data_IF_687484932012
#
_entry.id   IF_687484932012
#
_cell.length_a   1.000
_cell.length_b   1.000
_cell.length_c   1.000
_cell.angle_alpha   90.00
_cell.angle_beta   90.00
_cell.angle_gamma   90.00
#
_symmetry.space_group_name_H-M   'P 1'
#
loop_
_entity.id
_entity.type
_entity.pdbx_description
1 polymer ?
#
# COMPACT_ATOMS: atom_id res chain seq x y z
N UNK A 1 55.51 6.06 -28.50
CA UNK A 1 53.89 5.41 -28.73
C UNK A 1 52.75 4.10 -27.30
N UNK A 2 53.59 3.54 -26.83
CA UNK A 2 53.26 2.80 -25.82
C UNK A 2 52.92 3.63 -24.47
N UNK A 3 53.70 4.77 -24.57
CA UNK A 3 53.72 5.49 -23.25
C UNK A 3 52.46 6.35 -22.93
N UNK A 4 52.06 6.93 -24.87
CA UNK A 4 51.01 7.92 -24.49
C UNK A 4 49.72 7.18 -24.54
N UNK A 5 49.18 5.90 -24.55
CA UNK A 5 48.47 4.96 -24.87
C UNK A 5 47.62 4.50 -23.48
N UNK A 6 49.19 4.48 -22.02
CA UNK A 6 48.50 4.10 -21.15
C UNK A 6 48.25 5.34 -20.30
N UNK A 7 49.04 6.69 -20.89
CA UNK A 7 48.37 7.91 -20.50
C UNK A 7 47.06 8.53 -20.68
N UNK A 8 46.33 8.23 -22.08
CA UNK A 8 44.99 7.86 -22.60
C UNK A 8 43.91 7.67 -21.86
N UNK A 9 44.40 6.05 -21.25
CA UNK A 9 43.81 4.63 -20.61
C UNK A 9 43.82 5.16 -19.47
N UNK A 10 44.32 5.30 -18.95
CA UNK A 10 44.82 6.02 -17.03
C UNK A 10 43.83 7.36 -16.93
N UNK A 11 43.83 8.77 -17.86
CA UNK A 11 43.04 9.50 -18.08
C UNK A 11 41.24 9.34 -18.38
N UNK A 12 41.30 8.29 -19.45
CA UNK A 12 39.45 8.05 -19.24
C UNK A 12 39.33 7.28 -18.32
N UNK A 13 39.70 6.42 -17.72
CA UNK A 13 39.89 5.14 -16.22
C UNK A 13 39.21 6.55 -15.19
N UNK A 14 40.24 7.42 -14.97
CA UNK A 14 39.51 8.57 -14.28
C UNK A 14 38.41 9.86 -14.20
N UNK A 15 38.37 9.31 -15.82
CA UNK A 15 37.37 10.21 -15.98
C UNK A 15 35.76 9.66 -15.74
N UNK A 16 35.68 8.32 -15.91
CA UNK A 16 34.95 7.36 -16.12
C UNK A 16 34.63 7.28 -14.54
N UNK A 17 35.74 7.12 -13.38
CA UNK A 17 35.87 7.08 -11.81
C UNK A 17 34.76 8.62 -11.25
N UNK A 18 35.43 9.79 -11.87
CA UNK A 18 34.94 11.25 -11.70
C UNK A 18 33.77 11.51 -11.92
N UNK A 19 32.99 10.55 -12.91
CA UNK A 19 31.21 10.64 -13.20
C UNK A 19 30.51 9.65 -12.65
N UNK A 20 31.70 8.45 -12.20
CA UNK A 20 30.49 8.09 -11.53
C UNK A 20 30.27 8.48 -9.56
N UNK A 21 31.15 9.31 -9.63
CA UNK A 21 31.36 9.84 -8.09
C UNK A 21 30.48 11.07 -8.74
N UNK A 22 29.75 11.51 -9.46
CA UNK A 22 28.97 12.33 -9.21
C UNK A 22 27.85 12.20 -9.56
N UNK A 23 27.74 10.96 -9.47
CA UNK A 23 26.00 10.43 -9.68
C UNK A 23 25.42 10.20 -8.34
N UNK A 24 26.07 10.45 -6.85
CA UNK A 24 26.19 10.36 -5.87
C UNK A 24 25.49 11.40 -4.90
N UNK A 25 25.46 12.76 -6.05
CA UNK A 25 24.75 14.02 -5.02
C UNK A 25 23.50 13.24 -5.29
N UNK A 26 23.27 13.95 -3.61
CA UNK A 26 21.82 13.68 -3.25
C UNK A 26 21.41 15.14 -3.72
N UNK A 27 20.58 15.16 -4.59
CA UNK A 27 19.73 16.69 -4.90
C UNK A 27 18.81 16.98 -3.51
N UNK A 28 19.16 17.86 -2.97
CA UNK A 28 18.73 18.92 -2.52
C UNK A 28 17.48 19.58 -3.19
N UNK A 29 16.17 19.47 -2.47
CA UNK A 29 15.30 20.09 -3.21
C UNK A 29 15.28 21.68 -3.48
N UNK A 30 14.59 22.41 -3.89
CA UNK A 30 15.02 23.83 -3.79
C UNK A 30 14.51 24.65 -2.59
N UNK A 31 13.64 23.73 -1.72
CA UNK A 31 12.93 24.42 -0.50
C UNK A 31 13.89 23.15 0.67
N UNK A 32 14.78 22.57 0.41
CA UNK A 32 15.55 22.09 1.46
C UNK A 32 15.27 20.51 2.05
N UNK A 33 14.20 20.41 1.19
CA UNK A 33 13.53 19.00 1.41
C UNK A 33 14.64 17.73 1.05
N UNK A 34 15.01 16.45 1.42
CA UNK A 34 15.94 15.52 1.39
C UNK A 34 15.23 14.69 0.49
N UNK A 35 15.72 13.66 -0.52
CA UNK A 35 14.98 12.67 -1.12
C UNK A 35 15.41 11.42 -0.03
N UNK A 36 14.75 10.42 -0.21
CA UNK A 36 14.56 9.21 0.89
C UNK A 36 14.34 8.15 0.04
N UNK A 37 15.87 7.07 0.15
CA UNK A 37 15.54 5.97 -0.60
C UNK A 37 15.60 4.96 0.74
N UNK A 38 14.77 4.18 0.05
CA UNK A 38 14.06 2.73 1.26
C UNK A 38 13.78 1.30 0.15
N UNK A 39 14.88 0.17 0.50
CA UNK A 39 14.56 -1.17 0.37
C UNK A 39 12.94 -1.92 1.18
N UNK A 40 12.48 -1.93 0.09
CA UNK A 40 11.02 -2.76 0.66
C UNK A 40 10.74 -4.08 0.18
N UNK A 41 11.94 -4.71 0.04
CA UNK A 41 12.06 -6.55 -0.22
C UNK A 41 11.47 -6.65 -1.79
N UNK A 42 10.43 -7.51 -2.06
CA UNK A 42 10.66 -7.80 -3.24
C UNK A 42 9.75 -6.88 -4.27
N UNK A 43 9.77 -6.68 -5.49
CA UNK A 43 9.02 -6.32 -6.26
C UNK A 43 7.35 -6.15 -6.17
N UNK A 44 6.72 -5.03 -6.17
CA UNK A 44 5.52 -5.22 -5.66
C UNK A 44 4.71 -6.18 -6.72
N UNK A 45 3.23 -7.21 -5.96
CA UNK A 45 2.80 -8.02 -6.74
C UNK A 45 1.50 -7.40 -7.37
N UNK A 46 1.42 -6.18 -7.11
CA UNK A 46 0.35 -5.34 -6.94
C UNK A 46 -0.22 -4.03 -6.40
N UNK A 47 -0.39 -2.89 -7.35
CA UNK A 47 -0.50 -1.70 -6.91
C UNK A 47 -2.36 -1.58 -6.92
N UNK A 48 -3.12 -2.44 -7.23
CA UNK A 48 -4.81 -2.49 -6.65
C UNK A 48 -5.06 -2.53 -4.81
N UNK A 49 -5.43 -2.29 -4.55
CA UNK A 49 -5.48 -2.24 -2.89
C UNK A 49 -6.18 -3.15 -2.39
N UNK A 50 -7.28 -4.12 -3.12
CA UNK A 50 -8.02 -5.18 -2.79
C UNK A 50 -7.21 -6.18 -2.75
N UNK A 51 -5.88 -6.35 -3.03
CA UNK A 51 -5.13 -7.39 -3.31
C UNK A 51 -3.38 -7.72 -2.86
N UNK A 52 -3.60 -6.27 -2.47
CA UNK A 52 -2.33 -5.83 -1.40
C UNK A 52 -1.99 -6.78 -0.31
N UNK A 53 -1.40 -7.32 -0.22
CA UNK A 53 -1.02 -8.92 0.85
C UNK A 53 0.77 -8.07 1.74
N UNK A 54 1.17 -8.05 0.70
CA UNK A 54 2.48 -8.05 0.75
C UNK A 54 2.75 -6.44 1.98
N UNK A 55 3.80 -6.49 2.57
CA UNK A 55 4.25 -5.09 3.69
C UNK A 55 4.44 -4.10 2.88
N UNK A 56 5.35 -4.69 1.35
CA UNK A 56 5.93 -3.49 0.43
C UNK A 56 4.65 -3.12 -0.24
N UNK A 57 3.84 -3.73 -0.83
CA UNK A 57 2.29 -3.23 -1.37
C UNK A 57 1.96 -2.83 -0.60
N UNK A 58 1.62 -2.61 0.82
CA UNK A 58 1.01 -1.79 1.40
C UNK A 58 1.52 -0.28 1.82
N UNK A 59 2.62 -0.74 1.90
CA UNK A 59 3.75 0.64 2.03
C UNK A 59 3.85 1.37 1.12
N UNK A 60 4.06 1.07 -0.13
CA UNK A 60 3.77 1.68 -1.50
C UNK A 60 2.39 2.52 -1.36
N UNK A 61 1.53 1.77 -1.37
CA UNK A 61 -0.18 2.09 -1.80
C UNK A 61 -0.18 3.16 -0.27
N UNK A 62 0.25 3.11 1.14
CA UNK A 62 -0.17 4.17 2.26
C UNK A 62 0.51 5.66 1.89
N UNK A 63 1.56 5.74 1.10
CA UNK A 63 1.85 6.83 -0.18
C UNK A 63 1.26 7.13 -0.69
N UNK A 64 0.73 6.62 -1.82
CA UNK A 64 -0.62 6.87 -2.79
C UNK A 64 -1.69 7.31 -2.71
N UNK A 65 -2.44 6.84 -1.64
CA UNK A 65 -3.73 6.72 -1.06
C UNK A 65 -3.79 7.10 -0.10
N UNK A 66 -5.32 7.94 0.38
CA UNK A 66 -5.10 8.37 1.83
C UNK A 66 -7.10 7.98 1.76
N UNK A 67 -6.93 6.96 2.97
CA UNK A 67 -8.44 6.51 2.96
C UNK A 67 -8.77 7.59 3.88
N UNK A 68 -10.57 6.70 4.81
CA UNK A 68 -11.28 7.62 5.16
C UNK A 68 -10.63 8.18 6.84
N UNK A 69 -9.62 7.35 7.51
CA UNK A 69 -9.14 7.66 8.27
C UNK A 69 -7.49 7.01 8.52
N UNK A 70 -6.57 7.32 9.02
CA UNK A 70 -5.04 7.08 9.23
C UNK A 70 -4.66 6.42 10.89
N UNK A 71 -3.69 5.96 10.76
CA UNK A 71 -3.22 5.41 12.14
C UNK A 71 -2.05 6.18 12.29
N UNK A 72 -2.44 6.83 13.66
CA UNK A 72 -0.83 7.22 13.98
C UNK A 72 -0.75 6.62 15.69
N UNK A 73 0.43 7.01 15.80
CA UNK A 73 1.17 6.62 17.29
C UNK A 73 0.46 7.47 17.94
N UNK A 74 -0.25 6.82 18.86
CA UNK A 74 -0.57 7.77 20.43
C UNK A 74 0.05 7.57 21.09
N UNK A 75 -0.62 7.84 22.43
CA UNK A 75 0.28 7.87 23.34
C UNK A 75 0.61 6.90 24.09
N UNK A 76 1.54 6.25 24.61
CA UNK A 76 1.93 4.86 25.18
C UNK A 76 2.13 4.14 23.74
N UNK A 77 2.63 4.45 22.72
CA UNK A 77 2.68 3.85 21.32
C UNK A 77 1.86 2.91 20.56
N UNK A 78 0.32 3.45 21.30
CA UNK A 78 -1.20 2.86 20.71
C UNK A 78 -0.96 3.46 19.15
N UNK A 79 -1.56 2.62 18.24
CA UNK A 79 -2.21 2.71 16.74
C UNK A 79 -3.60 3.78 17.39
N UNK A 80 -4.06 5.11 17.27
CA UNK A 80 -4.76 5.57 16.91
C UNK A 80 -5.49 6.28 15.31
N UNK A 81 -6.63 5.74 15.51
CA UNK A 81 -7.23 6.12 14.36
C UNK A 81 -7.75 7.36 14.36
N UNK A 82 -7.17 8.85 13.53
CA UNK A 82 -7.25 10.00 13.22
C UNK A 82 -7.73 10.46 11.37
N UNK A 83 -8.73 11.63 11.74
CA UNK A 83 -9.03 11.84 10.56
C UNK A 83 -8.36 11.72 9.18
N UNK A 84 -8.37 11.17 8.03
CA UNK A 84 -7.25 10.96 6.83
C UNK A 84 -8.05 11.62 6.26
N UNK A 85 -9.21 11.30 4.99
CA UNK A 85 -9.43 12.07 4.02
C UNK A 85 -10.95 12.41 4.54
N UNK A 86 -11.40 11.91 5.50
CA UNK A 86 -13.06 12.45 6.33
C UNK A 86 -12.17 13.84 7.12
N UNK A 87 -12.95 14.67 7.20
CA UNK A 87 -12.57 15.35 8.02
C UNK A 87 -13.63 15.46 9.30
N UNK A 88 -14.79 14.74 9.64
CA UNK A 88 -15.34 14.26 10.44
C UNK A 88 -16.24 13.05 10.66
N UNK A 89 -16.48 12.25 11.32
CA UNK A 89 -17.26 11.09 11.28
C UNK A 89 -18.58 11.49 12.40
N UNK A 90 -19.34 11.31 12.33
CA UNK A 90 -21.06 11.39 13.45
C UNK A 90 -21.13 9.61 12.95
N UNK A 91 -21.34 9.40 14.47
CA UNK A 91 -22.13 7.95 14.81
C UNK A 91 -23.29 7.95 15.24
N UNK A 92 -24.67 7.37 14.72
CA UNK A 92 -25.78 7.27 15.22
C UNK A 92 -26.05 5.59 15.77
N UNK A 93 -26.17 5.81 16.88
CA UNK A 93 -27.06 3.77 17.21
C UNK A 93 -28.87 4.43 16.59
N UNK A 94 -29.48 3.21 15.73
CA UNK A 94 -30.78 3.01 15.15
C UNK A 94 -31.47 2.45 15.79
N UNK A 95 -32.64 2.40 16.01
CA UNK A 95 -33.60 1.76 16.81
C UNK A 95 -33.84 0.06 16.49
N UNK A 96 -33.64 -0.34 15.25
CA UNK A 96 -33.60 -1.31 15.10
C UNK A 96 -31.92 -2.27 15.29
N UNK A 97 -30.97 -1.43 15.94
CA UNK A 97 -29.80 -2.26 16.66
C UNK A 97 -28.27 -1.89 15.66
N UNK A 98 -28.98 -1.51 14.56
CA UNK A 98 -28.10 -1.28 13.20
C UNK A 98 -27.33 0.35 13.98
N UNK A 99 -26.11 0.42 13.33
CA UNK A 99 -25.19 1.95 13.43
C UNK A 99 -24.92 2.50 12.09
N UNK A 100 -25.19 3.68 12.15
CA UNK A 100 -25.22 4.35 11.18
C UNK A 100 -23.77 5.00 11.42
N UNK A 101 -22.71 5.22 10.68
CA UNK A 101 -21.67 6.01 10.78
C UNK A 101 -21.85 7.17 9.56
N UNK A 102 -21.35 8.50 9.39
CA UNK A 102 -21.80 9.22 8.59
C UNK A 102 -20.27 10.40 8.76
N UNK A 103 -19.71 10.40 7.42
CA UNK A 103 -18.40 10.83 7.32
C UNK A 103 -18.95 12.10 5.83
N UNK A 104 -18.10 13.20 6.88
CA UNK A 104 -18.04 14.80 5.85
C UNK A 104 -16.11 14.45 5.56
N UNK A 105 -16.41 14.69 4.10
CA UNK A 105 -15.14 14.70 3.24
C UNK A 105 -14.27 15.88 3.23
N UNK A 106 -13.06 16.19 3.84
CA UNK A 106 -12.38 17.31 3.81
C UNK A 106 -12.06 18.17 2.03
N UNK A 107 -12.74 17.30 1.24
CA UNK A 107 -12.66 18.09 -0.18
C UNK A 107 -11.59 18.05 -0.98
N UNK A 108 -10.51 17.24 -0.95
CA UNK A 108 -9.52 16.66 -1.47
C UNK A 108 -9.77 16.23 -2.81
N UNK A 109 -8.25 16.34 -3.34
CA UNK A 109 -8.25 15.78 -4.77
C UNK A 109 -7.57 14.76 -5.32
N UNK A 110 -7.97 14.43 -6.02
CA UNK A 110 -6.96 13.24 -6.74
C UNK A 110 -6.02 13.84 -8.19
N UNK A 111 -4.51 13.00 -8.40
CA UNK A 111 -3.73 13.62 -8.33
C UNK A 111 -3.68 14.19 -10.54
N UNK A 112 -4.89 13.95 -10.92
CA UNK A 112 -5.15 14.87 -11.70
C UNK A 112 -6.00 16.02 -11.57
N UNK A 113 -6.24 16.41 -10.45
CA UNK A 113 -7.05 17.74 -9.96
C UNK A 113 -8.44 17.65 -9.64
N UNK A 114 -8.88 16.50 -10.17
CA UNK A 114 -10.54 15.97 -9.56
C UNK A 114 -11.00 16.15 -8.63
N UNK A 115 -12.36 16.51 -8.00
CA UNK A 115 -12.18 16.48 -6.57
C UNK A 115 -12.45 14.77 -6.22
N UNK A 116 -12.10 14.36 -4.87
CA UNK A 116 -12.20 13.22 -4.13
C UNK A 116 -13.60 13.25 -3.78
N UNK A 117 -14.25 12.42 -4.12
CA UNK A 117 -15.86 12.41 -3.76
C UNK A 117 -16.26 11.03 -2.70
N UNK A 118 -17.83 10.75 -2.38
CA UNK A 118 -17.99 10.24 -1.15
C UNK A 118 -18.18 8.81 -2.42
N UNK A 119 -18.47 9.29 -3.58
CA UNK A 119 -18.67 8.27 -4.83
C UNK A 119 -17.43 7.15 -5.18
N UNK A 120 -16.15 7.89 -4.74
CA UNK A 120 -15.16 6.82 -4.92
C UNK A 120 -15.14 6.17 -3.78
N UNK A 121 -15.16 6.21 -2.59
CA UNK A 121 -15.09 5.40 -1.37
C UNK A 121 -16.70 4.26 -1.56
N UNK A 122 -17.74 4.39 -2.59
CA UNK A 122 -18.91 3.65 -1.88
C UNK A 122 -18.18 3.00 -3.53
N UNK A 123 -17.63 3.26 -4.52
CA UNK A 123 -17.39 2.54 -5.35
C UNK A 123 -15.86 1.33 -4.92
N UNK A 124 -15.25 2.08 -4.96
CA UNK A 124 -14.14 0.90 -3.68
C UNK A 124 -14.99 0.06 -2.94
N UNK A 125 -15.88 0.52 -2.07
CA UNK A 125 -16.26 -0.75 -0.86
C UNK A 125 -17.02 -1.96 -1.47
N UNK A 126 -17.64 -1.17 -2.90
CA UNK A 126 -18.51 -2.21 -3.34
C UNK A 126 -17.68 -2.87 -4.51
N UNK A 127 -16.93 -2.86 -4.99
CA UNK A 127 -15.76 -3.39 -5.63
C UNK A 127 -15.10 -4.72 -4.81
N UNK A 128 -14.21 -4.49 -3.16
CA UNK A 128 -14.01 -5.02 -2.60
C UNK A 128 -15.02 -6.07 -2.18
N UNK A 129 -16.13 -5.97 -1.90
CA UNK A 129 -17.65 -6.32 -1.46
C UNK A 129 -17.86 -7.44 -2.56
N UNK A 130 -17.79 -7.21 -4.03
CA UNK A 130 -17.45 -7.92 -5.04
C UNK A 130 -17.50 -9.81 -4.88
N UNK A 131 -18.01 -10.24 -4.65
CA UNK A 131 -17.69 -11.99 -4.99
C UNK A 131 -16.88 -12.16 -6.00
N UNK A 132 -16.80 -11.43 -7.21
CA UNK A 132 -16.45 -11.96 -8.80
C UNK A 132 -14.84 -11.55 -8.35
N UNK A 133 -14.46 -10.58 -7.77
CA UNK A 133 -12.75 -9.72 -7.17
C UNK A 133 -12.54 -11.25 -6.68
N UNK A 134 -12.98 -11.83 -5.82
CA UNK A 134 -12.33 -12.87 -4.95
C UNK A 134 -10.85 -12.23 -3.81
N UNK A 135 -11.23 -11.32 -3.44
CA UNK A 135 -10.56 -10.20 -2.67
C UNK A 135 -10.47 -11.05 -1.51
N UNK A 136 -9.34 -11.12 -0.78
CA UNK A 136 -9.21 -11.88 0.67
C UNK A 136 -9.21 -11.22 1.58
N UNK A 137 -9.92 -9.47 1.76
CA UNK A 137 -10.23 -8.48 2.14
C UNK A 137 -11.35 -8.45 2.10
N UNK A 138 -12.71 -9.20 1.69
CA UNK A 138 -14.11 -9.01 1.15
C UNK A 138 -14.65 -9.01 2.81
N UNK A 139 -14.42 -9.79 3.79
CA UNK A 139 -14.79 -9.99 5.11
C UNK A 139 -14.67 -8.89 5.71
N UNK A 140 -13.42 -8.17 5.92
CA UNK A 140 -13.57 -6.69 6.58
C UNK A 140 -14.76 -6.00 6.35
N UNK A 141 -15.99 -6.22 5.27
CA UNK A 141 -16.95 -5.22 5.22
C UNK A 141 -18.57 -6.28 5.57
N UNK A 142 -18.18 -7.43 6.35
CA UNK A 142 -19.12 -8.51 6.88
C UNK A 142 -19.68 -7.91 7.78
N UNK A 143 -19.61 -6.37 8.31
CA UNK A 143 -20.18 -6.08 9.51
C UNK A 143 -21.01 -4.85 8.84
N UNK A 144 -20.94 -4.77 7.22
CA UNK A 144 -21.53 -3.54 6.83
C UNK A 144 -22.81 -4.39 6.33
N UNK A 145 -24.43 -3.42 6.61
CA UNK A 145 -25.59 -4.09 6.48
C UNK A 145 -25.64 -4.33 5.17
N UNK A 146 -26.46 -5.81 4.63
CA UNK A 146 -26.46 -5.78 3.44
C UNK A 146 -25.28 -6.76 2.60
N UNK A 147 -24.04 -6.67 3.20
CA UNK A 147 -22.75 -7.74 2.67
C UNK A 147 -23.40 -8.97 2.52
N UNK A 148 -24.01 -9.72 3.45
CA UNK A 148 -24.56 -11.38 3.37
C UNK A 148 -25.01 -11.44 1.94
N UNK A 149 -26.21 -10.71 1.77
CA UNK A 149 -27.21 -10.36 0.59
C UNK A 149 -26.29 -10.40 -0.77
N UNK A 150 -24.96 -9.45 -0.13
CA UNK A 150 -24.81 -8.79 -1.32
C UNK A 150 -23.74 -10.07 -2.38
N UNK A 151 -22.82 -10.84 -1.35
CA UNK A 151 -22.11 -12.00 -1.68
C UNK A 151 -22.91 -13.13 -2.41
N UNK A 152 -24.05 -12.97 -1.48
CA UNK A 152 -25.40 -14.21 -1.78
C UNK A 152 -25.48 -13.95 -3.04
N UNK A 153 -25.92 -12.84 -3.97
CA UNK A 153 -26.72 -12.75 -4.82
C UNK A 153 -25.54 -11.54 -5.93
N UNK A 154 -24.47 -11.33 -5.59
CA UNK A 154 -23.48 -10.59 -6.36
C UNK A 154 -24.09 -9.46 -6.84
N UNK A 155 -25.33 -8.87 -5.91
CA UNK A 155 -25.69 -7.75 -6.24
C UNK A 155 -24.71 -6.54 -5.30
N UNK A 156 -23.80 -6.06 -5.25
CA UNK A 156 -22.72 -5.30 -4.83
C UNK A 156 -23.72 -3.98 -4.34
N UNK A 157 -24.79 -3.62 -5.00
CA UNK A 157 -25.57 -2.37 -4.60
C UNK A 157 -26.33 -2.70 -3.43
N UNK A 158 -26.70 -3.50 -2.57
CA UNK A 158 -26.93 -4.46 -1.58
C UNK A 158 -26.13 -3.38 -0.26
N UNK A 159 -25.13 -3.44 -0.65
CA UNK A 159 -24.09 -2.85 0.32
C UNK A 159 -24.54 -1.93 0.61
N UNK A 160 -24.80 -1.64 2.55
CA UNK A 160 -25.16 -0.46 2.54
C UNK A 160 -24.08 0.97 3.01
N UNK A 161 -23.51 1.20 2.05
CA UNK A 161 -22.65 2.75 1.33
C UNK A 161 -23.62 3.13 0.31
N UNK A 162 -23.27 4.33 0.72
CA UNK A 162 -24.22 5.43 -0.31
C UNK A 162 -23.86 6.81 0.10
N UNK A 163 -23.70 7.47 -0.88
CA UNK A 163 -22.68 8.58 -1.13
C UNK A 163 -24.10 9.71 -0.90
N UNK A 164 -24.06 10.35 0.05
CA UNK A 164 -25.99 11.18 0.36
C UNK A 164 -24.89 12.28 -0.51
N UNK A 165 -23.97 13.10 -0.71
CA UNK A 165 -23.68 14.26 -1.88
C UNK A 165 -22.44 13.99 -2.08
N UNK A 166 -21.25 14.47 -2.66
CA UNK A 166 -20.29 14.52 -2.98
C UNK A 166 -19.33 14.54 -2.34
N UNK A 167 -19.48 15.13 -0.98
CA UNK A 167 -18.82 15.19 0.51
C UNK A 167 -19.54 14.06 1.44
N UNK A 168 -20.48 13.86 1.65
CA UNK A 168 -21.06 12.78 2.38
C UNK A 168 -21.22 11.37 2.31
N UNK A 169 -20.71 10.29 2.38
CA UNK A 169 -20.38 9.28 2.82
C UNK A 169 -21.43 8.85 3.94
N UNK A 170 -21.59 7.84 3.97
CA UNK A 170 -23.20 7.26 4.81
C UNK A 170 -22.75 5.51 4.75
N UNK A 171 -22.15 5.33 6.28
CA UNK A 171 -22.37 3.61 6.06
C UNK A 171 -23.22 2.92 7.24
N UNK A 172 -23.83 1.83 6.88
CA UNK A 172 -24.91 1.27 7.85
C UNK A 172 -24.13 0.29 8.16
N UNK A 173 -23.71 -0.25 9.84
CA UNK A 173 -23.05 -1.25 10.10
C UNK A 173 -24.71 -2.68 10.93
N UNK A 174 -24.48 -3.62 10.62
CA UNK A 174 -25.13 -4.74 11.35
C UNK A 174 -25.37 -4.41 13.22
N UNK A 175 -24.33 -3.47 13.43
CA UNK A 175 -24.66 -3.55 14.88
C UNK A 175 -23.23 -2.54 15.30
N UNK A 176 -22.52 -2.15 16.72
CA UNK A 176 -21.78 -1.33 17.20
C UNK A 176 -20.28 -2.09 16.86
N UNK A 177 -19.19 -1.63 16.89
CA UNK A 177 -18.20 -2.23 16.50
C UNK A 177 -16.78 -1.29 16.44
N UNK A 178 -16.13 -1.37 18.18
CA UNK A 178 -15.28 -0.38 18.22
C UNK A 178 -14.64 -0.38 17.42
N UNK A 179 -14.16 -0.78 16.72
CA UNK A 179 -12.87 -1.35 15.87
C UNK A 179 -12.95 -0.89 14.16
N UNK A 180 -14.13 -0.89 14.08
CA UNK A 180 -14.48 -0.29 12.47
C UNK A 180 -13.76 1.13 11.99
N UNK A 181 -13.21 2.21 13.17
CA UNK A 181 -12.57 3.11 12.68
C UNK A 181 -11.50 2.53 12.37
N UNK A 182 -10.72 1.81 13.15
CA UNK A 182 -9.05 1.95 12.93
C UNK A 182 -8.92 0.75 12.10
N UNK A 183 -9.67 -0.23 11.99
CA UNK A 183 -9.60 -1.78 11.16
C UNK A 183 -9.99 -1.26 9.69
N UNK A 184 -11.49 -0.95 9.67
CA UNK A 184 -12.22 -0.60 8.58
C UNK A 184 -11.94 0.68 7.37
N UNK A 185 -11.88 1.41 8.18
CA UNK A 185 -11.55 2.99 7.78
C UNK A 185 -10.28 3.13 7.65
N UNK A 186 -9.15 2.25 8.15
CA UNK A 186 -7.70 2.71 7.89
C UNK A 186 -7.05 0.96 6.94
N UNK A 187 -7.85 0.59 6.26
CA UNK A 187 -7.23 -0.76 5.43
C UNK A 187 -6.88 -0.29 4.43
N UNK A 188 -5.71 -0.42 3.89
CA UNK A 188 -5.78 -0.36 2.33
C UNK A 188 -6.43 -1.01 1.41
N UNK A 189 -7.39 -2.06 1.75
CA UNK A 189 -8.38 -2.72 0.53
C UNK A 189 -9.80 -1.59 1.05
N UNK A 190 -9.89 -0.56 1.27
CA UNK A 190 -11.06 0.02 1.47
C UNK A 190 -10.63 1.52 1.15
N UNK A 191 -9.04 1.75 0.67
CA UNK A 191 -8.93 3.14 0.16
C UNK A 191 -9.73 3.06 -1.08
N UNK A 192 -10.01 4.92 -1.84
CA UNK A 192 -10.67 4.92 -2.50
C UNK A 192 -10.38 5.01 -3.91
N UNK A 193 -10.91 4.63 -5.06
CA UNK A 193 -10.84 4.60 -6.38
C UNK A 193 -11.55 5.33 -7.26
N UNK A 194 -11.25 5.75 -8.49
CA UNK A 194 -12.05 6.47 -9.45
C UNK A 194 -12.49 5.45 -10.29
N UNK A 195 -13.15 4.91 -10.24
CA UNK A 195 -14.18 4.16 -11.49
C UNK A 195 -13.51 4.46 -13.08
N UNK A 196 -13.97 5.52 -13.61
CA UNK A 196 -13.56 6.21 -14.43
C UNK A 196 -12.40 5.86 -14.85
N UNK A 197 -10.85 6.29 -14.16
CA UNK A 197 -10.16 5.22 -14.34
C UNK A 197 -9.60 4.40 -14.54
N UNK A 198 -10.30 3.66 -13.14
CA UNK A 198 -10.01 2.01 -12.83
C UNK A 198 -10.85 1.20 -14.45
N UNK A 199 -11.95 1.81 -14.61
CA UNK A 199 -12.51 1.09 -16.26
C UNK A 199 -11.47 1.73 -17.06
N UNK A 200 -11.52 2.64 -17.48
CA UNK A 200 -10.18 3.26 -18.49
C UNK A 200 -8.86 2.08 -18.99
N UNK A 201 -8.35 2.16 -17.66
CA UNK A 201 -7.09 1.54 -17.51
C UNK A 201 -7.32 -0.40 -17.66
N UNK A 202 -8.54 -0.53 -17.67
CA UNK A 202 -9.04 -2.15 -17.44
C UNK A 202 -9.23 -1.89 -19.23
N UNK A 203 -9.96 -1.17 -19.61
CA UNK A 203 -10.44 -1.73 -21.16
C UNK A 203 -8.96 -1.64 -21.86
N UNK A 204 -8.06 -0.66 -21.63
CA UNK A 204 -6.46 -0.56 -22.54
C UNK A 204 -5.41 -1.77 -21.88
N UNK A 205 -5.69 -2.30 -20.75
CA UNK A 205 -5.50 -3.40 -20.50
C UNK A 205 -5.62 -5.08 -20.91
N UNK A 206 -6.72 -5.19 -21.26
CA UNK A 206 -7.54 -6.08 -21.92
C UNK A 206 -7.43 -6.11 -23.38
N UNK A 207 -7.11 -5.18 -23.75
CA UNK A 207 -7.24 -4.64 -25.36
C UNK A 207 -5.58 -4.61 -25.69
N UNK A 208 -4.81 -4.92 -24.82
CA UNK A 208 -3.08 -4.98 -25.35
C UNK A 208 -2.96 -6.44 -24.66
N UNK A 209 -4.31 -7.04 -24.17
CA UNK A 209 -3.91 -8.89 -23.71
C UNK A 209 -4.20 -9.69 -24.82
N UNK A 210 -5.30 -8.86 -25.81
CA UNK A 210 -6.43 -9.70 -26.83
C UNK A 210 -5.06 -9.94 -27.89
N UNK A 211 -3.60 -9.76 -27.80
CA UNK A 211 -2.60 -10.42 -29.21
C UNK A 211 -1.45 -10.64 -27.80
N UNK A 212 -1.68 -10.57 -26.82
CA UNK A 212 -1.02 -11.78 -25.72
C UNK A 212 -0.04 -12.90 -26.27
N UNK A 213 0.99 -13.55 -26.16
CA UNK A 213 1.83 -14.97 -26.58
C UNK A 213 1.63 -15.50 -25.14
N UNK A 214 1.49 -16.83 -25.18
CA UNK A 214 1.06 -17.56 -24.27
C UNK A 214 2.31 -17.35 -23.27
N UNK A 215 3.34 -16.99 -23.43
CA UNK A 215 4.69 -16.78 -22.59
C UNK A 215 4.78 -15.07 -21.81
N UNK A 216 4.05 -14.42 -22.40
CA UNK A 216 3.68 -13.20 -21.92
C UNK A 216 2.70 -12.85 -20.76
N UNK A 217 3.28 -12.28 -19.67
CA UNK A 217 2.25 -11.76 -18.46
C UNK A 217 1.31 -10.52 -18.91
N UNK A 218 -0.05 -10.95 -18.89
CA UNK A 218 -1.31 -10.10 -18.81
C UNK A 218 -1.16 -9.06 -18.23
N UNK A 219 -1.28 -7.94 -18.57
CA UNK A 219 -1.60 -6.34 -18.05
C UNK A 219 -2.84 -6.44 -17.23
N UNK A 220 -2.10 -5.71 -16.47
CA UNK A 220 -3.53 -5.36 -15.34
C UNK A 220 -3.92 -3.91 -15.16
N UNK A 221 -4.76 -3.23 -15.19
CA UNK A 221 -5.05 -1.74 -15.19
C UNK A 221 -4.44 -1.28 -14.16
N UNK A 222 -3.48 -1.75 -13.06
CA UNK A 222 -2.60 -1.24 -12.49
C UNK A 222 -0.94 -1.73 -12.70
N UNK A 223 -0.97 -2.27 -13.66
CA UNK A 223 0.01 -2.73 -14.10
C UNK A 223 1.38 -1.99 -14.11
N UNK A 224 1.03 -0.29 -14.81
CA UNK A 224 1.82 1.05 -14.47
C UNK A 224 1.40 1.78 -13.84
N UNK A 225 2.53 2.02 -12.80
CA UNK A 225 1.60 2.59 -11.43
C UNK A 225 1.85 3.93 -12.17
N UNK A 226 2.60 4.68 -13.10
CA UNK A 226 2.88 5.81 -13.19
C UNK A 226 1.53 6.49 -14.22
N UNK A 227 0.76 5.35 -14.06
CA UNK A 227 -0.51 5.82 -15.01
C UNK A 227 -1.50 6.12 -13.85
N UNK A 228 -1.49 5.69 -12.73
CA UNK A 228 -2.56 5.49 -11.82
C UNK A 228 -2.60 7.31 -11.56
N UNK A 229 -4.08 7.20 -10.85
CA UNK A 229 -4.77 8.49 -10.15
C UNK A 229 -4.69 8.90 -9.15
N UNK A 230 -4.08 9.36 -8.28
CA UNK A 230 -3.96 8.53 -6.60
C UNK A 230 -4.58 9.43 -5.85
N UNK A 231 -4.97 9.56 -4.52
CA UNK A 231 -5.27 10.92 -3.53
C UNK A 231 -4.35 11.06 -2.73
N UNK A 232 -2.69 10.48 -2.12
CA UNK A 232 -2.09 10.51 -1.26
C UNK A 232 -1.48 11.51 -1.67
N UNK A 233 -0.46 11.65 -0.68
CA UNK A 233 0.34 12.72 -0.78
C UNK A 233 1.43 12.80 -2.01
N UNK A 234 1.98 11.22 -2.16
CA UNK A 234 2.90 11.39 -3.47
C UNK A 234 2.06 10.31 -4.73
N UNK A 235 2.65 10.74 -5.46
CA UNK A 235 2.33 9.94 -7.22
C UNK A 235 3.64 9.44 -7.79
N UNK A 236 3.28 8.14 -7.93
CA UNK A 236 4.34 7.26 -8.69
C UNK A 236 4.70 8.33 -10.13
N UNK A 237 5.91 8.43 -10.44
CA UNK A 237 7.21 9.22 -11.48
C UNK A 237 7.92 7.99 -11.99
N UNK A 238 8.11 7.26 -11.50
CA UNK A 238 9.01 6.22 -12.70
C UNK A 238 8.76 5.08 -12.09
N UNK A 239 8.81 3.78 -12.82
CA UNK A 239 8.88 2.46 -12.64
C UNK A 239 10.04 1.82 -13.43
N UNK A 240 11.18 1.03 -12.51
CA UNK A 240 11.93 -0.14 -13.52
C UNK A 240 11.76 -1.44 -12.92
N UNK A 241 12.17 -2.06 -13.60
CA UNK A 241 12.49 -3.76 -12.35
C UNK A 241 13.34 -3.70 -11.42
N UNK A 242 13.68 -2.66 -10.62
CA UNK A 242 14.60 -2.79 -9.49
C UNK A 242 14.20 -1.36 -8.62
N UNK A 243 13.12 -0.14 -9.07
CA UNK A 243 12.90 0.90 -8.08
C UNK A 243 11.59 1.37 -8.52
N UNK A 244 10.65 1.80 -7.41
CA UNK A 244 9.54 2.61 -8.10
C UNK A 244 10.28 4.11 -7.17
N UNK A 245 9.67 5.08 -7.97
CA UNK A 245 10.36 6.64 -7.88
C UNK A 245 8.67 7.29 -7.44
N UNK A 246 8.24 7.66 -6.07
CA UNK A 246 7.04 8.31 -5.78
C UNK A 246 7.74 10.58 -5.65
N UNK A 247 6.87 11.20 -6.41
CA UNK A 247 6.92 12.36 -6.09
C UNK A 247 6.28 13.05 -5.24
N UNK A 248 6.27 14.24 -4.77
CA UNK A 248 4.59 14.83 -4.28
C UNK A 248 3.96 15.00 -5.16
N UNK A 249 2.54 14.47 -4.57
CA UNK A 249 1.20 15.21 -5.33
C UNK A 249 1.09 16.04 -4.75
N UNK A 250 1.15 17.45 -5.96
CA UNK A 250 0.93 18.81 -6.10
C UNK A 250 -0.44 18.87 -5.52
N UNK A 251 -1.63 18.10 -5.85
CA UNK A 251 -2.71 18.31 -5.55
C UNK A 251 -3.38 17.95 -4.19
N UNK A 252 -2.71 17.44 -3.50
CA UNK A 252 -2.86 16.63 -2.31
C UNK A 252 -3.40 18.02 -1.44
N UNK A 253 -2.93 19.26 -1.40
CA UNK A 253 -3.67 20.14 -0.76
C UNK A 253 -3.17 20.38 0.75
N UNK A 254 -2.38 19.12 1.18
CA UNK A 254 -1.87 19.43 2.66
C UNK A 254 -0.20 19.52 2.72
N UNK A 255 0.30 20.56 3.22
CA UNK A 255 1.67 20.70 3.02
C UNK A 255 2.70 19.26 3.64
N UNK A 256 3.06 18.95 2.86
CA UNK A 256 4.34 17.60 3.29
C UNK A 256 5.25 18.30 4.09
N UNK A 257 5.61 17.57 4.80
CA UNK A 257 7.04 18.15 5.54
C UNK A 257 8.27 16.90 5.91
N UNK A 258 7.47 15.63 4.67
CA UNK A 258 8.06 14.74 4.70
C UNK A 258 9.26 14.79 3.58
N UNK A 259 10.35 13.95 2.91
CA UNK A 259 10.86 14.25 1.55
C UNK A 259 9.97 14.44 -0.03
N UNK A 260 10.56 14.94 -0.73
CA UNK A 260 9.98 15.52 -2.08
C UNK A 260 9.92 14.19 -2.92
N UNK A 261 11.13 13.57 -3.02
CA UNK A 261 10.56 12.38 -3.50
C UNK A 261 10.81 10.90 -2.51
N UNK A 262 10.12 9.97 -2.80
CA UNK A 262 10.64 8.61 -2.62
C UNK A 262 11.02 7.61 -3.21
N UNK A 263 12.10 7.36 -3.28
CA UNK A 263 12.21 5.94 -3.75
C UNK A 263 12.29 4.63 -3.08
N UNK A 264 11.36 3.54 -3.60
CA UNK A 264 11.35 2.25 -3.02
C UNK A 264 11.98 1.43 -4.11
N UNK A 265 13.19 1.29 -3.37
CA UNK A 265 13.90 -0.01 -4.11
C UNK A 265 13.86 -1.57 -3.66
N UNK A 266 13.65 -2.58 -4.74
CA UNK A 266 13.23 -3.81 -5.03
C UNK A 266 14.46 -4.77 -4.41
N UNK A 267 14.35 -5.80 -3.51
CA UNK A 267 15.66 -6.68 -3.76
C UNK A 267 15.24 -7.69 -2.28
N UNK A 268 15.53 -9.00 -2.53
CA UNK A 268 15.45 -9.95 -1.06
C UNK A 268 16.10 -8.98 -0.05
N UNK A 269 16.39 -9.92 1.17
CA UNK A 269 17.41 -9.24 1.97
C UNK A 269 18.51 -8.95 1.99
N UNK A 270 19.50 -10.10 1.41
CA UNK A 270 20.56 -9.98 1.12
C UNK A 270 20.84 -8.70 0.40
N UNK A 271 20.21 -8.48 -0.59
CA UNK A 271 20.24 -7.25 -1.78
C UNK A 271 19.94 -6.02 -0.95
N UNK A 272 18.98 -5.59 0.18
CA UNK A 272 18.47 -4.81 0.67
C UNK A 272 20.44 -4.36 1.64
N UNK A 273 21.01 -5.54 2.65
CA UNK A 273 22.13 -5.24 3.05
C UNK A 273 22.91 -4.52 2.71
N UNK A 274 23.27 -5.19 1.35
CA UNK A 274 24.56 -4.49 0.19
C UNK A 274 23.80 -2.92 -0.10
N UNK A 275 22.68 -3.11 -0.33
CA UNK A 275 22.00 -1.64 -0.74
C UNK A 275 22.39 -0.56 0.38
N UNK A 276 22.39 -0.48 1.47
CA UNK A 276 21.96 0.01 3.16
C UNK A 276 23.93 -0.03 3.13
N UNK A 277 24.56 -0.54 3.23
CA UNK A 277 26.17 -0.89 3.08
C UNK A 277 26.79 0.17 2.61
N UNK A 278 26.30 0.10 0.98
CA UNK A 278 26.85 1.03 0.45
C UNK A 278 26.06 2.65 0.08
N UNK A 279 25.07 2.88 1.47
CA UNK A 279 24.75 3.61 0.95
C UNK A 279 24.06 4.05 -0.13
N UNK A 280 23.41 3.39 -0.66
CA UNK A 280 22.65 3.46 -2.29
C UNK A 280 21.15 3.32 -1.53
N UNK A 281 20.94 2.86 -0.37
CA UNK A 281 19.36 3.30 0.20
C UNK A 281 20.00 3.60 1.76
N UNK A 282 18.78 4.67 2.32
CA UNK A 282 18.76 5.20 3.78
C UNK A 282 18.08 4.29 4.55
N UNK A 283 16.81 3.61 4.13
CA UNK A 283 16.75 2.33 5.22
C UNK A 283 16.25 1.31 4.19
N UNK A 284 15.98 0.62 5.04
CA UNK A 284 15.27 -1.20 4.87
C UNK A 284 14.34 -1.32 5.51
N UNK A 285 12.91 -1.55 5.00
CA UNK A 285 11.85 -2.03 5.80
C UNK A 285 10.80 -3.41 4.83
N UNK A 286 10.17 -3.78 5.38
CA UNK A 286 10.25 -4.02 6.93
C UNK A 286 12.05 -5.08 7.11
N UNK A 287 12.27 -5.35 8.12
CA UNK A 287 13.65 -6.47 8.35
C UNK A 287 12.91 -7.85 8.69
N UNK A 288 12.83 -8.61 7.72
CA UNK A 288 12.22 -10.34 8.08
C UNK A 288 13.21 -11.16 8.70
N UNK A 289 13.87 -10.86 8.59
CA UNK A 289 15.54 -11.80 9.10
C UNK A 289 15.87 -11.94 10.30
N UNK A 290 15.75 -12.82 11.21
CA UNK A 290 16.38 -12.69 12.96
C UNK A 290 18.03 -12.58 12.60
N UNK A 291 18.55 -13.37 12.16
CA UNK A 291 20.11 -12.78 11.57
C UNK A 291 20.37 -11.40 11.47
N UNK A 292 19.97 -11.01 10.60
CA UNK A 292 20.10 -9.57 10.38
C UNK A 292 19.35 -8.57 11.48
N UNK A 293 18.47 -9.13 12.03
CA UNK A 293 18.14 -8.09 13.49
C UNK A 293 18.73 -8.39 14.30
N UNK A 294 19.65 -9.24 14.51
CA UNK A 294 20.72 -9.64 15.75
C UNK A 294 21.53 -8.77 15.49
N UNK A 295 21.80 -8.86 14.32
CA UNK A 295 23.40 -7.69 13.45
C UNK A 295 23.17 -6.34 13.77
N UNK A 296 21.90 -6.01 13.42
CA UNK A 296 21.32 -4.40 13.87
C UNK A 296 20.83 -3.90 14.85
N UNK A 297 20.68 -4.89 16.00
CA UNK A 297 20.40 -4.78 17.46
C UNK A 297 21.12 -3.59 17.93
N UNK A 298 22.53 -4.50 17.99
CA UNK A 298 24.04 -3.75 18.21
C UNK A 298 24.03 -1.87 17.50
N UNK A 299 23.98 -1.68 16.44
CA UNK A 299 23.48 -0.53 16.02
C UNK A 299 22.68 0.77 16.55
N UNK A 300 22.95 1.79 16.86
CA UNK A 300 21.34 2.80 17.41
C UNK A 300 20.47 3.29 16.06
N UNK A 301 21.02 2.79 14.60
CA UNK A 301 20.36 3.37 13.50
C UNK A 301 19.04 2.72 13.36
N UNK A 302 19.09 0.79 13.76
CA UNK A 302 17.75 0.21 14.20
C UNK A 302 16.87 0.43 14.95
N UNK A 303 15.49 0.22 14.72
CA UNK A 303 14.26 0.11 15.35
C UNK A 303 13.15 -0.73 15.35
N UNK A 304 12.88 -1.21 16.50
CA UNK A 304 11.83 -2.37 16.95
C UNK A 304 10.72 -1.33 16.87
N UNK A 305 9.73 -2.05 16.46
CA UNK A 305 8.20 -1.37 17.43
C UNK A 305 7.42 -2.70 17.28
N UNK A 306 6.83 -3.36 18.31
CA UNK A 306 6.03 -3.85 18.99
C UNK A 306 4.84 -3.66 17.64
N UNK A 307 4.55 -5.16 17.56
CA UNK A 307 3.25 -5.37 16.30
C UNK A 307 2.19 -6.66 17.19
N UNK A 308 1.38 -5.96 17.46
CA UNK A 308 -0.21 -7.50 18.21
C UNK A 308 -0.15 -8.24 16.64
N UNK A 309 0.53 -9.41 16.95
CA UNK A 309 0.44 -10.23 15.72
C UNK A 309 0.39 -11.76 16.16
N UNK A 310 -0.06 -12.50 15.53
CA UNK A 310 -0.05 -14.03 15.50
C UNK A 310 0.02 -14.49 14.95
N UNK A 311 1.74 -15.82 14.89
CA UNK A 311 1.74 -16.40 14.04
C UNK A 311 1.34 -17.64 14.05
N UNK A 312 0.45 -18.59 13.13
CA UNK A 312 -0.13 -19.52 13.50
C UNK A 312 -0.30 -20.67 12.00
N UNK A 313 0.32 -21.78 12.83
CA UNK A 313 0.18 -22.68 11.51
C UNK A 313 -0.99 -23.52 11.30
N UNK A 314 -1.57 -23.45 10.49
CA UNK A 314 -3.31 -24.22 9.79
C UNK A 314 -2.83 -25.34 9.17
N UNK A 315 -3.52 -26.20 9.92
CA UNK A 315 -3.95 -27.51 9.04
C UNK A 315 -5.15 -27.63 8.37
N UNK A 316 -4.90 -28.12 6.95
CA UNK A 316 -5.79 -28.09 5.79
C UNK A 316 -6.49 -29.61 6.13
N UNK A 317 -7.27 -29.70 7.06
CA UNK A 317 -8.37 -30.88 7.59
C UNK A 317 -8.56 -31.95 6.38
N UNK A 318 -8.97 -31.10 5.05
CA UNK A 318 -9.26 -32.11 3.80
C UNK A 318 -8.30 -32.65 3.97
N UNK A 319 -6.98 -32.42 3.84
CA UNK A 319 -5.53 -33.56 3.56
C UNK A 319 -4.80 -34.56 4.48
N UNK A 320 -5.49 -33.51 6.07
CA UNK A 320 -5.12 -34.26 7.27
C UNK A 320 -6.29 -34.52 8.14
N UNK A 321 -7.30 -35.60 8.00
CA UNK A 321 -8.20 -35.63 7.83
C UNK A 321 -8.34 -36.25 9.60
N UNK A 322 -6.75 -37.57 9.79
CA UNK A 322 -6.84 -37.44 10.82
C UNK A 322 -6.20 -36.25 12.37
N UNK A 323 -7.52 -36.72 13.46
CA UNK A 323 -7.29 -35.44 14.18
C UNK A 323 -6.03 -36.07 15.23
N UNK A 324 -5.76 -36.76 15.45
CA UNK A 324 -4.44 -37.51 16.04
C UNK A 324 -3.16 -37.23 15.90
N UNK A 325 -3.11 -37.03 13.82
CA UNK A 325 -1.49 -36.89 13.69
C UNK A 325 -2.29 -35.15 13.11
N UNK A 326 -2.72 -34.09 13.16
CA UNK A 326 -2.77 -32.88 13.74
C UNK A 326 -2.35 -32.48 14.95
N UNK A 327 -3.17 -33.18 15.67
CA UNK A 327 -2.72 -32.72 17.36
C UNK A 327 -1.06 -33.39 17.32
N UNK A 328 -0.88 -34.47 16.85
CA UNK A 328 0.92 -34.85 17.06
C UNK A 328 1.61 -33.77 15.91
N UNK A 329 1.56 -33.02 15.70
CA UNK A 329 2.09 -32.40 14.50
C UNK A 329 1.98 -30.57 15.15
N UNK A 330 0.96 -30.74 16.25
CA UNK A 330 0.56 -28.96 16.94
C UNK A 330 1.66 -29.19 18.22
N UNK A 331 1.98 -30.48 18.90
CA UNK A 331 2.81 -30.82 19.91
C UNK A 331 4.66 -31.17 20.13
N UNK A 332 4.59 -30.84 18.35
CA UNK A 332 5.84 -30.45 18.22
C UNK A 332 6.41 -29.48 17.68
N UNK A 333 5.95 -28.32 18.04
CA UNK A 333 5.75 -26.51 17.54
C UNK A 333 6.43 -26.71 19.06
N UNK A 334 7.74 -26.32 19.02
CA UNK A 334 8.27 -25.52 20.27
C UNK A 334 7.52 -24.44 20.14
N UNK A 335 6.91 -23.37 21.46
CA UNK A 335 6.05 -22.42 21.18
C UNK A 335 6.44 -21.11 22.53
#
# INVERSE_FOLDING_TARGET
MKLWKRLTALCLSVLVCVTLLTACGRKESADGRASLSVCVGETPATYDPIYAQRIGDQTILNHLYENLMRLETGENSQAIAVPGAAKSVDMKENSDGTVTYTFRLRGGKWSDGVEVTASDFVYAWQRLADPATGSVYAPLLSIVSGYAEAQASGDISLLAVSAKSSTTLVVTLTGHYDWFLREVCTSIATMPLRQDVVQRLKQEADAANDNLKEDETPRRWWSDPTRLVTNGPYTASAEDENALTLTENTAYGKKLTGPEDLTFCFGDTQTAEVLYDQGVVDAVWPLTEEEMAEQMEADETWQAEPVLETYSVMFNCSRLEDESIRKALSLVIDR
#
